data_IF_066791380238
#
_entry.id   IF_066791380238
#
_cell.length_a   1.000
_cell.length_b   1.000
_cell.length_c   1.000
_cell.angle_alpha   90.00
_cell.angle_beta   90.00
_cell.angle_gamma   90.00
#
_symmetry.space_group_name_H-M   'P 1'
#
loop_
_entity.id
_entity.type
_entity.pdbx_description
1 polymer ?
#
# COMPACT_ATOMS: atom_id res chain seq x y z
N UNK A 1 12.82 -21.63 -23.08
CA UNK A 1 12.26 -20.77 -21.65
C UNK A 1 12.71 -21.47 -21.03
N UNK A 2 14.05 -21.87 -20.63
CA UNK A 2 14.98 -22.50 -18.78
C UNK A 2 14.03 -22.78 -17.71
N UNK A 3 14.12 -23.84 -16.99
CA UNK A 3 13.19 -23.86 -16.21
C UNK A 3 13.75 -22.47 -15.03
N UNK A 4 14.93 -22.40 -15.09
CA UNK A 4 16.05 -22.16 -14.29
C UNK A 4 15.46 -20.41 -14.36
N UNK A 5 15.39 -19.78 -15.65
CA UNK A 5 14.98 -18.59 -16.01
C UNK A 5 13.64 -18.10 -15.31
N UNK A 6 12.55 -19.79 -15.17
CA UNK A 6 11.09 -19.29 -14.67
C UNK A 6 11.12 -18.95 -13.38
N UNK A 7 12.35 -19.89 -12.92
CA UNK A 7 12.61 -19.34 -11.39
C UNK A 7 12.63 -18.26 -11.04
N UNK A 8 14.20 -17.76 -11.55
CA UNK A 8 14.17 -16.47 -11.38
C UNK A 8 13.04 -15.18 -11.44
N UNK A 9 12.32 -15.51 -12.37
CA UNK A 9 10.93 -14.68 -12.76
C UNK A 9 9.90 -14.25 -11.55
N UNK A 10 9.80 -15.66 -10.82
CA UNK A 10 8.96 -16.18 -9.79
C UNK A 10 9.70 -15.20 -8.59
N UNK A 11 11.15 -15.56 -8.52
CA UNK A 11 11.67 -14.50 -7.46
C UNK A 11 11.57 -13.56 -7.73
N UNK A 12 11.98 -12.59 -8.90
CA UNK A 12 11.43 -11.57 -8.69
C UNK A 12 10.39 -10.71 -8.85
N UNK A 13 9.04 -11.67 -8.67
CA UNK A 13 7.99 -10.80 -8.97
C UNK A 13 7.64 -11.27 -7.18
N UNK A 14 8.35 -12.02 -6.64
CA UNK A 14 8.28 -11.95 -4.88
C UNK A 14 8.58 -10.75 -4.36
N UNK A 15 9.44 -10.42 -4.97
CA UNK A 15 10.05 -9.04 -4.64
C UNK A 15 9.56 -7.39 -4.82
N UNK A 16 9.10 -7.22 -6.62
CA UNK A 16 8.79 -6.61 -6.90
C UNK A 16 7.15 -7.09 -7.61
N UNK A 17 6.26 -7.43 -7.17
CA UNK A 17 5.18 -7.96 -7.66
C UNK A 17 5.10 -6.86 -8.82
N UNK A 18 4.95 -7.43 -10.28
CA UNK A 18 4.98 -6.43 -11.50
C UNK A 18 3.96 -6.35 -11.65
N UNK A 19 2.87 -5.13 -11.56
CA UNK A 19 2.01 -4.76 -11.93
C UNK A 19 0.53 -4.63 -10.66
N UNK A 20 0.96 -4.77 -9.25
CA UNK A 20 0.45 -4.36 -8.04
C UNK A 20 0.22 -2.82 -8.06
N UNK A 21 0.84 -2.82 -7.28
CA UNK A 21 1.29 -1.15 -6.74
C UNK A 21 1.05 -0.16 -7.83
N UNK A 22 1.07 0.13 -8.86
CA UNK A 22 1.06 0.76 -10.08
C UNK A 22 0.04 0.71 -10.71
N UNK A 23 -0.83 -0.92 -10.56
CA UNK A 23 -2.12 -0.72 -11.28
C UNK A 23 -3.41 -0.48 -10.24
N UNK A 24 -3.14 -0.50 -8.87
CA UNK A 24 -3.43 -0.04 -7.77
C UNK A 24 -3.73 1.88 -7.86
N UNK A 25 -2.89 2.45 -8.35
CA UNK A 25 -2.86 3.76 -7.78
C UNK A 25 -3.83 4.34 -9.47
N UNK A 26 -3.54 3.50 -10.59
CA UNK A 26 -4.20 3.92 -11.70
C UNK A 26 -5.42 3.50 -11.36
N UNK A 27 -5.81 2.39 -10.72
CA UNK A 27 -7.36 2.05 -10.73
C UNK A 27 -8.05 2.77 -9.58
N UNK A 28 -7.49 3.81 -8.83
CA UNK A 28 -8.03 4.66 -7.63
C UNK A 28 -7.79 5.88 -8.10
N UNK A 29 -6.82 6.64 -9.52
CA UNK A 29 -7.34 7.50 -9.87
C UNK A 29 -8.76 7.49 -10.83
N UNK A 30 -8.90 6.55 -11.58
CA UNK A 30 -9.83 6.31 -12.46
C UNK A 30 -11.65 6.20 -11.40
N UNK A 31 -11.28 5.25 -10.29
CA UNK A 31 -12.59 5.80 -9.78
C UNK A 31 -12.83 6.96 -8.81
N UNK A 32 -11.44 7.77 -8.40
CA UNK A 32 -11.74 8.75 -7.65
C UNK A 32 -12.50 9.98 -9.11
N UNK A 33 -11.73 9.57 -10.06
CA UNK A 33 -12.05 11.00 -10.90
C UNK A 33 -13.70 10.37 -11.12
N UNK A 34 -14.29 9.16 -11.50
CA UNK A 34 -15.70 8.73 -11.89
C UNK A 34 -16.84 9.50 -10.68
N UNK A 35 -15.80 8.92 -9.17
CA UNK A 35 -17.08 9.31 -8.37
C UNK A 35 -17.10 10.91 -8.36
N UNK A 36 -16.06 11.43 -8.26
CA UNK A 36 -16.04 13.09 -8.19
C UNK A 36 -16.85 13.27 -9.42
N UNK A 37 -17.05 13.07 -10.24
CA UNK A 37 -17.92 13.18 -11.70
C UNK A 37 -19.51 13.30 -11.47
N UNK A 38 -19.47 11.97 -10.16
CA UNK A 38 -20.69 11.66 -9.46
C UNK A 38 -21.21 12.79 -8.52
N UNK A 39 -20.30 13.87 -8.00
CA UNK A 39 -20.66 14.16 -7.01
C UNK A 39 -20.30 14.06 -5.59
N UNK A 40 -19.49 12.50 -5.98
CA UNK A 40 -18.91 12.52 -4.16
C UNK A 40 -17.54 13.07 -4.39
N UNK A 41 -17.29 13.73 -3.24
CA UNK A 41 -16.18 14.35 -2.96
C UNK A 41 -15.01 13.52 -1.91
N UNK A 42 -14.18 12.44 -3.34
CA UNK A 42 -13.52 11.71 -2.57
C UNK A 42 -11.51 11.80 -3.16
N UNK A 43 -11.30 11.64 -1.60
CA UNK A 43 -9.62 11.56 -2.50
C UNK A 43 -9.15 10.36 -3.39
N UNK A 44 -7.78 10.38 -3.61
CA UNK A 44 -7.24 9.80 -4.51
C UNK A 44 -6.92 8.50 -3.57
N UNK A 45 -6.23 9.04 -2.25
CA UNK A 45 -5.99 7.68 -1.28
C UNK A 45 -7.32 7.16 -0.71
N UNK A 46 -8.16 7.47 -0.58
CA UNK A 46 -9.80 6.92 -0.26
C UNK A 46 -10.01 5.58 -1.03
N UNK A 47 -9.25 5.50 -2.15
CA UNK A 47 -9.63 4.78 -3.05
C UNK A 47 -8.63 3.74 -3.71
N UNK A 48 -7.36 3.62 -2.74
CA UNK A 48 -6.60 2.85 -3.57
C UNK A 48 -6.84 1.60 -2.71
N UNK A 49 -6.90 0.65 -3.07
CA UNK A 49 -7.09 -0.24 -2.65
C UNK A 49 -6.05 -1.40 -1.90
N UNK A 50 -6.30 -1.58 -0.37
CA UNK A 50 -5.75 -2.27 0.99
C UNK A 50 -5.83 -3.58 0.54
N UNK A 51 -4.72 -3.95 0.26
CA UNK A 51 -4.66 -6.10 0.09
C UNK A 51 -4.35 -6.35 1.04
N UNK A 52 -4.01 -5.82 2.36
CA UNK A 52 -3.77 -6.54 3.81
C UNK A 52 -4.95 -5.72 4.84
N UNK A 53 -5.72 -7.02 5.14
CA UNK A 53 -7.06 -6.66 5.72
C UNK A 53 -6.71 -6.05 7.17
N UNK A 54 -5.39 -6.71 7.79
CA UNK A 54 -5.05 -6.10 9.30
C UNK A 54 -4.12 -4.51 8.86
N UNK A 55 -3.77 -4.52 7.66
CA UNK A 55 -3.44 -3.16 7.69
C UNK A 55 -5.25 -2.05 7.34
N UNK A 56 -5.76 -2.15 6.87
CA UNK A 56 -7.04 -1.95 6.75
C UNK A 56 -7.45 -1.30 8.10
N UNK A 57 -7.26 -1.91 9.24
CA UNK A 57 -7.27 -1.30 10.52
C UNK A 57 -6.55 -0.88 11.72
N UNK A 58 -5.05 -0.56 10.72
CA UNK A 58 -4.29 0.15 11.67
C UNK A 58 -5.33 2.25 10.99
N UNK A 59 -5.24 2.75 12.58
CA UNK A 59 -6.00 4.08 12.18
C UNK A 59 -4.67 4.64 11.43
N UNK A 60 -4.98 5.20 10.16
CA UNK A 60 -4.16 6.63 10.02
C UNK A 60 -3.72 7.29 11.07
N UNK A 61 -2.30 7.28 10.85
CA UNK A 61 -1.93 7.89 12.12
C UNK A 61 -1.40 9.38 11.75
N UNK A 62 -2.58 10.38 11.26
CA UNK A 62 -2.10 11.71 11.11
C UNK A 62 -2.05 12.08 12.48
N UNK A 63 -1.02 12.98 12.89
CA UNK A 63 -0.83 13.56 13.65
C UNK A 63 -0.20 12.77 14.79
N UNK A 64 0.71 12.77 15.18
CA UNK A 64 1.37 12.63 16.91
C UNK A 64 1.66 11.25 17.45
N UNK A 65 1.99 10.43 16.79
CA UNK A 65 2.63 9.30 18.03
C UNK A 65 4.10 8.53 17.50
N UNK A 66 4.99 8.63 18.08
CA UNK A 66 6.66 8.59 17.81
C UNK A 66 6.20 6.54 17.10
N UNK A 67 7.30 7.35 15.80
CA UNK A 67 7.75 6.31 15.28
C UNK A 67 7.92 4.37 16.25
N UNK A 68 7.62 3.47 15.58
CA UNK A 68 7.61 2.21 16.70
C UNK A 68 9.00 2.14 16.90
N UNK A 69 9.94 2.28 16.08
CA UNK A 69 11.56 2.23 16.55
C UNK A 69 11.96 3.41 17.80
N UNK A 70 11.20 4.53 17.84
CA UNK A 70 11.35 5.60 18.52
C UNK A 70 10.98 5.25 20.24
N UNK A 71 9.76 4.74 20.52
CA UNK A 71 8.93 3.83 21.33
C UNK A 71 10.01 2.99 21.83
N UNK A 72 10.68 1.89 21.05
CA UNK A 72 11.13 0.68 21.68
C UNK A 72 12.61 1.03 22.09
N UNK A 73 13.25 2.67 21.29
CA UNK A 73 14.73 2.85 21.88
C UNK A 73 14.50 3.72 22.89
N UNK A 74 13.42 4.32 23.49
CA UNK A 74 12.53 4.64 24.80
C UNK A 74 12.87 3.48 25.44
N UNK A 75 11.95 2.77 25.81
CA UNK A 75 11.71 1.39 26.82
C UNK A 75 13.24 0.78 27.08
N UNK A 76 14.39 0.66 26.37
CA UNK A 76 15.30 0.01 26.75
C UNK A 76 16.39 1.32 27.83
N UNK A 77 15.93 2.68 27.19
CA UNK A 77 16.74 3.58 28.11
C UNK A 77 16.20 3.63 29.97
N UNK A 78 14.71 3.09 30.05
CA UNK A 78 14.16 3.26 31.41
C UNK A 78 14.61 2.03 32.16
#
# INVERSE_FOLDING_TARGET
MDASELRMWMAYDKISPIGDGRGDIQTAMITSAVMNAAGAKVSLRDMIPVWDQDAANEPTSDSNNQEPLEAWLSSMTE
#
